data_IF_854891893747
#
_entry.id   IF_854891893747
#
_cell.length_a   1.000
_cell.length_b   1.000
_cell.length_c   1.000
_cell.angle_alpha   90.00
_cell.angle_beta   90.00
_cell.angle_gamma   90.00
#
_symmetry.space_group_name_H-M   'P 1'
#
loop_
_entity.id
_entity.type
_entity.pdbx_description
1 polymer ?
#
# COMPACT_ATOMS: atom_id res chain seq x y z
N UNK A 1 39.19 1.06 5.31
CA UNK A 1 40.01 1.46 4.23
C UNK A 1 39.50 2.86 3.81
N UNK A 2 39.74 3.54 2.31
CA UNK A 2 39.31 4.14 1.30
C UNK A 2 39.41 4.15 0.06
N UNK A 3 38.80 3.72 -0.47
CA UNK A 3 38.74 3.01 -1.99
C UNK A 3 37.40 4.10 -3.01
N UNK A 4 37.06 4.89 -2.67
CA UNK A 4 35.96 5.84 -3.05
C UNK A 4 36.41 5.81 -4.92
N UNK A 5 35.31 5.52 -5.71
CA UNK A 5 35.47 5.66 -6.91
C UNK A 5 37.12 4.20 -7.54
N UNK A 6 37.22 3.76 -6.56
CA UNK A 6 38.14 2.36 -7.17
C UNK A 6 37.71 1.99 -8.39
N UNK A 7 38.73 1.54 -9.40
CA UNK A 7 38.44 0.08 -10.40
C UNK A 7 38.84 -0.77 -9.75
N UNK A 8 38.29 -1.78 -9.31
CA UNK A 8 38.79 -3.29 -8.75
C UNK A 8 38.10 -4.18 -9.59
N UNK A 9 37.61 -4.15 -10.96
CA UNK A 9 37.51 -4.97 -11.96
C UNK A 9 38.04 -5.77 -12.15
N UNK A 10 37.54 -7.26 -12.37
CA UNK A 10 38.28 -8.36 -12.59
C UNK A 10 39.81 -8.72 -11.73
N UNK A 11 39.60 -8.28 -10.48
CA UNK A 11 40.79 -8.71 -9.71
C UNK A 11 39.98 -9.98 -9.02
N UNK A 12 40.83 -10.49 -8.11
CA UNK A 12 40.62 -11.82 -7.10
C UNK A 12 41.04 -10.96 -5.88
N UNK A 13 39.83 -11.20 -5.13
CA UNK A 13 39.74 -10.17 -3.83
C UNK A 13 39.03 -11.34 -2.57
N UNK A 14 39.14 -12.91 -3.09
CA UNK A 14 38.89 -13.56 -2.14
C UNK A 14 39.14 -13.86 -0.61
N UNK A 15 38.41 -13.73 0.20
CA UNK A 15 38.55 -14.03 1.64
C UNK A 15 39.03 -12.16 2.31
N UNK A 16 38.77 -11.48 1.42
CA UNK A 16 39.61 -10.42 1.73
C UNK A 16 38.88 -9.59 2.89
N UNK A 17 39.35 -8.85 3.70
CA UNK A 17 38.96 -8.13 5.04
C UNK A 17 38.45 -6.81 5.00
N UNK A 18 37.55 -6.20 4.11
CA UNK A 18 36.87 -5.13 4.08
C UNK A 18 36.07 -4.50 5.20
N UNK A 19 36.07 -5.00 6.03
CA UNK A 19 35.30 -4.07 7.21
C UNK A 19 35.29 -2.87 7.56
N UNK A 20 34.25 -2.04 7.85
CA UNK A 20 34.27 -0.87 7.95
C UNK A 20 35.62 0.41 6.75
N UNK A 21 35.29 -0.25 5.51
CA UNK A 21 35.88 0.21 4.51
C UNK A 21 34.66 1.01 3.88
N UNK A 22 35.28 2.25 3.18
CA UNK A 22 34.82 3.27 1.87
C UNK A 22 34.88 2.58 1.10
N UNK A 23 33.90 2.34 0.17
CA UNK A 23 34.08 1.55 -1.24
C UNK A 23 32.35 2.55 -2.15
N UNK A 24 32.25 3.52 -1.84
CA UNK A 24 31.41 4.92 -2.53
C UNK A 24 31.69 4.40 -3.89
N UNK A 25 30.44 4.11 -4.89
CA UNK A 25 30.95 4.24 -6.19
C UNK A 25 32.07 3.23 -6.87
N UNK A 26 32.73 2.50 -5.83
CA UNK A 26 33.97 1.38 -6.31
C UNK A 26 32.86 0.30 -7.40
N UNK A 27 34.05 0.19 -8.09
CA UNK A 27 33.60 -0.74 -9.50
C UNK A 27 34.14 -2.25 -9.16
N UNK A 28 33.61 -2.61 -8.99
CA UNK A 28 33.92 -4.82 -8.77
C UNK A 28 33.30 -5.57 -9.98
N UNK A 29 32.93 -5.04 -10.44
CA UNK A 29 32.82 -5.94 -11.79
C UNK A 29 33.42 -7.04 -12.47
N UNK A 30 33.16 -8.32 -12.45
CA UNK A 30 33.37 -9.59 -12.90
C UNK A 30 34.78 -9.75 -11.64
N UNK A 31 34.82 -8.96 -10.48
CA UNK A 31 35.83 -9.46 -9.55
C UNK A 31 35.26 -10.94 -8.95
N UNK A 32 36.31 -11.45 -8.54
CA UNK A 32 35.87 -12.79 -7.41
C UNK A 32 36.19 -12.53 -5.87
N UNK A 33 34.72 -12.19 -5.26
CA UNK A 33 34.58 -11.72 -3.76
C UNK A 33 34.20 -12.50 -3.22
N UNK A 34 34.42 -14.09 -3.08
CA UNK A 34 34.08 -15.19 -2.10
C UNK A 34 34.44 -15.03 -0.74
N UNK A 35 33.32 -15.02 -0.05
CA UNK A 35 34.09 -15.43 1.53
C UNK A 35 34.39 -14.02 1.40
N UNK A 36 34.59 -12.56 0.90
CA UNK A 36 34.92 -11.40 1.71
C UNK A 36 33.98 -11.26 2.49
N UNK A 37 34.63 -9.98 3.67
CA UNK A 37 34.01 -9.41 4.38
C UNK A 37 34.01 -8.22 3.97
N UNK A 38 32.61 -7.63 3.88
CA UNK A 38 32.42 -6.32 3.90
C UNK A 38 31.05 -5.31 5.14
N UNK A 39 31.20 -6.02 6.01
CA UNK A 39 30.59 -5.95 7.09
C UNK A 39 30.58 -4.21 7.87
N UNK A 40 29.47 -3.24 7.78
CA UNK A 40 29.63 -1.73 8.06
C UNK A 40 30.08 -1.15 6.42
N UNK A 41 30.58 -1.76 5.99
CA UNK A 41 31.59 -0.94 4.61
C UNK A 41 30.72 -0.24 4.18
N UNK A 42 30.57 1.11 3.43
CA UNK A 42 30.38 2.02 2.62
C UNK A 42 30.59 2.05 1.10
N UNK A 43 28.98 0.79 0.63
CA UNK A 43 29.30 0.29 -0.51
C UNK A 43 27.91 1.10 -1.78
N UNK A 44 27.56 2.53 -1.18
CA UNK A 44 27.07 3.18 -1.91
C UNK A 44 27.32 3.48 -3.19
N UNK A 45 26.19 3.20 -4.23
CA UNK A 45 26.42 3.25 -5.60
C UNK A 45 27.66 2.41 -6.27
N UNK A 46 28.10 1.66 -5.14
CA UNK A 46 28.17 0.22 -5.88
C UNK A 46 28.39 -0.75 -6.79
N UNK A 47 29.20 -0.74 -7.75
CA UNK A 47 28.85 -1.57 -8.95
C UNK A 47 29.61 -3.40 -9.21
N UNK A 48 29.03 -3.77 -9.14
CA UNK A 48 28.72 -5.82 -8.68
C UNK A 48 28.19 -6.48 -10.01
N UNK A 49 28.55 -6.22 -11.29
CA UNK A 49 27.55 -6.59 -12.34
C UNK A 49 28.71 -7.97 -12.36
N UNK A 50 28.29 -9.06 -12.70
CA UNK A 50 28.58 -10.30 -12.55
C UNK A 50 29.60 -10.90 -11.53
N UNK A 51 29.38 -10.39 -10.46
CA UNK A 51 30.41 -10.59 -9.36
C UNK A 51 29.95 -11.96 -8.66
N UNK A 52 31.79 -12.66 -8.19
CA UNK A 52 31.27 -13.92 -7.37
C UNK A 52 31.11 -13.20 -5.97
N UNK A 53 30.05 -13.38 -5.27
CA UNK A 53 29.64 -12.84 -4.26
C UNK A 53 29.03 -14.18 -2.79
N UNK A 54 29.63 -14.89 -3.50
CA UNK A 54 29.44 -16.65 -2.16
C UNK A 54 30.14 -16.52 -0.54
N UNK A 55 28.58 -16.73 -0.05
CA UNK A 55 29.29 -16.48 1.30
C UNK A 55 30.35 -14.83 1.95
N UNK A 56 29.76 -13.96 0.67
CA UNK A 56 30.07 -12.77 1.48
C UNK A 56 29.37 -11.61 1.96
N UNK A 57 29.89 -11.37 3.17
CA UNK A 57 29.67 -10.91 4.74
C UNK A 57 29.21 -9.47 4.45
N UNK A 58 27.80 -9.03 4.10
CA UNK A 58 27.37 -7.19 3.99
C UNK A 58 26.59 -7.05 5.34
N UNK A 59 27.01 -7.61 6.25
CA UNK A 59 25.94 -7.54 7.60
C UNK A 59 26.35 -5.61 7.89
N UNK A 60 24.67 -5.03 7.59
CA UNK A 60 25.32 -3.84 8.10
C UNK A 60 25.84 -2.87 7.24
N UNK A 61 26.00 -3.05 6.11
CA UNK A 61 26.67 -2.92 4.89
C UNK A 61 25.97 -1.85 4.33
N UNK A 62 26.20 -0.36 3.87
CA UNK A 62 25.43 0.76 3.31
C UNK A 62 25.73 -0.02 1.74
N UNK A 63 24.59 -0.87 1.05
CA UNK A 63 24.80 -0.75 -0.51
C UNK A 63 23.46 -0.18 -1.27
N UNK A 64 23.79 1.28 -0.30
CA UNK A 64 22.16 2.14 -1.32
C UNK A 64 22.77 2.08 -3.36
N UNK A 65 21.61 2.18 -3.88
CA UNK A 65 21.97 2.48 -5.42
C UNK A 65 22.86 1.58 -5.71
N UNK A 66 23.73 0.51 -4.86
CA UNK A 66 24.36 -0.75 -5.53
C UNK A 66 23.72 -1.16 -6.53
N UNK A 67 24.56 -1.89 -7.17
CA UNK A 67 24.31 -2.09 -8.91
C UNK A 67 24.21 -4.13 -8.53
N UNK A 68 23.68 -4.83 -8.40
CA UNK A 68 23.86 -6.64 -8.05
C UNK A 68 23.62 -7.37 -9.08
N UNK A 69 23.40 -7.00 -10.48
CA UNK A 69 23.05 -7.49 -11.66
C UNK A 69 23.89 -8.31 -12.20
N UNK A 70 23.21 -9.60 -12.08
CA UNK A 70 23.80 -10.89 -12.44
C UNK A 70 25.23 -11.62 -11.55
N UNK A 71 25.09 -11.25 -10.44
CA UNK A 71 25.85 -11.61 -9.42
C UNK A 71 25.60 -12.91 -8.95
N UNK A 72 26.52 -13.77 -8.34
CA UNK A 72 26.61 -15.29 -7.42
C UNK A 72 26.19 -14.45 -6.17
N UNK A 73 24.91 -14.62 -5.02
CA UNK A 73 24.98 -14.45 -4.32
C UNK A 73 24.66 -15.62 -3.35
N UNK A 74 24.88 -16.72 -3.76
CA UNK A 74 25.06 -17.93 -2.80
C UNK A 74 25.30 -17.62 -1.47
N UNK A 75 24.97 -17.56 -0.36
CA UNK A 75 25.00 -18.18 0.59
C UNK A 75 25.57 -16.31 1.59
N UNK A 76 25.10 -15.30 0.75
CA UNK A 76 25.98 -13.96 1.10
C UNK A 76 24.88 -13.98 2.27
N UNK A 77 25.16 -12.85 3.37
CA UNK A 77 25.06 -12.43 4.57
C UNK A 77 24.97 -10.67 4.40
N UNK A 78 23.06 -10.22 4.14
CA UNK A 78 22.50 -9.39 3.67
C UNK A 78 22.36 -8.64 5.35
N UNK A 79 22.56 -9.53 6.20
CA UNK A 79 21.60 -9.04 7.64
C UNK A 79 21.32 -7.04 7.94
N UNK A 80 20.50 -6.82 7.93
CA UNK A 80 20.79 -5.70 8.31
C UNK A 80 21.94 -4.35 7.13
N UNK A 81 21.37 -4.75 6.37
CA UNK A 81 22.23 -4.05 5.21
C UNK A 81 21.21 -2.81 4.59
N UNK A 82 22.09 -1.93 4.18
CA UNK A 82 20.83 -0.99 3.69
C UNK A 82 21.08 -1.33 1.77
N UNK A 83 19.40 -1.57 1.50
CA UNK A 83 19.38 -1.75 -0.04
C UNK A 83 19.10 -0.86 -0.56
N UNK A 84 18.59 0.56 -0.10
CA UNK A 84 17.35 1.11 -0.63
C UNK A 84 17.81 1.81 -1.98
N UNK A 85 17.12 1.41 -3.35
CA UNK A 85 17.24 1.90 -4.23
C UNK A 85 18.43 1.19 -5.65
N UNK A 86 18.81 -0.53 -4.77
CA UNK A 86 19.76 -0.85 -5.22
C UNK A 86 19.13 -1.86 -6.36
N UNK A 87 19.93 -2.17 -7.61
CA UNK A 87 19.37 -2.46 -8.56
C UNK A 87 19.76 -4.14 -8.26
N UNK A 88 18.85 -4.96 -7.92
CA UNK A 88 18.71 -5.96 -7.40
C UNK A 88 18.20 -7.19 -8.51
N UNK A 89 19.24 -7.83 -9.32
CA UNK A 89 19.14 -9.47 -9.99
C UNK A 89 19.93 -10.16 -10.17
N UNK A 90 20.25 -10.57 -9.03
CA UNK A 90 21.44 -11.23 -8.79
C UNK A 90 21.12 -12.81 -9.23
N UNK A 91 22.12 -13.82 -9.61
CA UNK A 91 21.61 -15.41 -9.58
C UNK A 91 21.33 -15.84 -8.06
N UNK A 92 20.37 -16.05 -8.15
CA UNK A 92 20.30 -17.16 -6.85
C UNK A 92 19.91 -18.64 -7.00
N UNK A 93 20.64 -19.32 -6.60
CA UNK A 93 20.93 -20.74 -6.90
C UNK A 93 20.47 -21.67 -6.22
N UNK A 94 20.80 -21.06 -4.45
CA UNK A 94 20.32 -21.85 -3.26
C UNK A 94 19.08 -21.18 -2.78
N UNK A 95 18.07 -21.49 -2.12
CA UNK A 95 17.36 -21.21 -0.91
C UNK A 95 17.95 -20.62 0.16
N UNK A 96 18.60 -21.10 0.71
CA UNK A 96 19.59 -20.44 1.83
C UNK A 96 20.39 -18.86 1.97
N UNK A 97 20.31 -18.72 0.64
CA UNK A 97 20.39 -17.19 0.18
C UNK A 97 19.76 -16.43 0.81
N UNK A 98 18.27 -16.59 0.53
CA UNK A 98 17.14 -15.67 1.33
C UNK A 98 17.16 -15.12 2.12
N UNK A 99 17.42 -16.27 3.33
CA UNK A 99 17.28 -16.30 4.60
C UNK A 99 17.87 -14.69 5.37
N UNK A 100 18.99 -14.30 4.46
CA UNK A 100 19.81 -13.26 5.54
C UNK A 100 19.16 -12.07 4.19
N UNK A 101 19.07 -12.33 3.51
CA UNK A 101 18.06 -10.87 2.45
C UNK A 101 17.10 -10.69 2.98
N UNK A 102 16.18 -11.43 3.49
CA UNK A 102 14.74 -11.05 3.97
C UNK A 102 15.10 -10.37 5.11
N UNK A 103 16.09 -9.82 5.97
CA UNK A 103 16.48 -9.28 7.32
C UNK A 103 17.39 -8.17 6.36
N UNK A 104 17.49 -7.46 5.32
CA UNK A 104 17.99 -6.31 5.02
C UNK A 104 16.95 -5.51 5.19
N UNK A 105 17.38 -4.00 4.91
CA UNK A 105 16.46 -2.59 5.22
C UNK A 105 16.15 -2.43 3.64
N UNK A 106 15.48 -1.44 3.63
CA UNK A 106 14.34 -0.95 2.65
C UNK A 106 14.20 -1.16 1.71
N UNK A 107 13.71 -3.23 1.33
CA UNK A 107 13.42 -4.44 0.49
C UNK A 107 12.43 -3.37 -0.54
N UNK A 108 11.66 -2.58 0.39
CA UNK A 108 10.01 -2.17 -0.78
C UNK A 108 10.89 -1.38 -1.75
N UNK A 109 12.06 -0.53 -1.96
CA UNK A 109 12.45 0.28 -2.84
C UNK A 109 13.15 -0.37 -4.10
N UNK A 110 13.32 -1.81 -4.09
CA UNK A 110 14.49 -2.77 -5.13
C UNK A 110 14.22 -2.61 -6.67
N UNK A 111 14.77 -1.99 -7.10
CA UNK A 111 14.29 -2.04 -8.49
C UNK A 111 15.51 -2.97 -9.19
N UNK A 112 14.80 -3.48 -10.71
CA UNK A 112 15.45 -4.25 -11.54
C UNK A 112 15.24 -3.49 -13.19
N UNK A 113 15.87 -3.96 -13.79
CA UNK A 113 16.24 -3.66 -15.37
C UNK A 113 15.14 -4.57 -16.18
N UNK A 114 15.30 -6.16 -15.92
CA UNK A 114 14.69 -6.88 -16.96
C UNK A 114 13.04 -6.75 -16.66
N UNK A 115 12.13 -6.75 -17.51
CA UNK A 115 10.67 -6.90 -16.81
C UNK A 115 9.96 -7.68 -16.48
N UNK A 116 9.29 -7.74 -15.05
CA UNK A 116 9.36 -8.69 -14.82
C UNK A 116 8.22 -9.56 -15.42
N UNK A 117 8.83 -10.73 -15.83
CA UNK A 117 7.80 -12.08 -16.79
C UNK A 117 6.73 -12.61 -15.48
N UNK A 118 5.59 -11.67 -15.94
CA UNK A 118 4.66 -12.50 -14.91
C UNK A 118 3.36 -12.86 -15.92
N UNK A 119 3.98 -14.15 -16.85
CA UNK A 119 2.80 -15.00 -17.36
C UNK A 119 2.96 -16.70 -17.20
N UNK A 120 4.41 -17.02 -16.97
CA UNK A 120 4.57 -18.58 -16.16
C UNK A 120 6.00 -18.20 -15.92
N UNK A 121 6.79 -17.43 -15.05
CA UNK A 121 8.45 -17.76 -14.50
C UNK A 121 8.47 -16.33 -13.61
N UNK A 122 8.87 -17.19 -12.70
CA UNK A 122 8.87 -16.15 -11.81
C UNK A 122 10.04 -15.24 -11.33
N UNK A 123 10.21 -14.11 -11.18
CA UNK A 123 10.95 -13.22 -10.90
C UNK A 123 12.26 -13.62 -9.59
N UNK A 124 13.54 -13.24 -9.56
CA UNK A 124 14.23 -13.37 -8.47
C UNK A 124 13.25 -12.63 -7.37
N UNK A 125 12.91 -11.54 -7.51
CA UNK A 125 12.27 -11.14 -6.19
C UNK A 125 11.10 -11.78 -5.70
N UNK A 126 10.10 -12.64 -6.51
CA UNK A 126 9.27 -13.28 -6.26
C UNK A 126 9.69 -14.53 -5.56
N UNK A 127 10.90 -15.59 -6.15
CA UNK A 127 11.01 -16.09 -5.23
C UNK A 127 11.70 -15.92 -3.78
N UNK A 128 12.39 -14.61 -3.53
CA UNK A 128 12.64 -14.25 -2.44
C UNK A 128 11.19 -13.67 -1.77
N UNK A 129 10.41 -13.29 -1.97
CA UNK A 129 8.85 -12.84 -1.17
C UNK A 129 9.12 -14.35 -0.71
N UNK A 130 8.43 -15.39 -1.73
CA UNK A 130 8.21 -16.51 -1.24
C UNK A 130 8.96 -17.36 0.27
N UNK A 131 10.87 -16.90 0.01
CA UNK A 131 11.42 -18.31 0.90
C UNK A 131 11.07 -16.98 2.30
N UNK A 132 11.08 -15.46 1.83
CA UNK A 132 10.73 -14.80 2.99
C UNK A 132 9.25 -15.36 3.93
N UNK A 133 8.20 -15.50 3.05
CA UNK A 133 7.01 -15.75 3.76
C UNK A 133 7.60 -17.68 4.60
N UNK A 134 8.13 -18.46 3.88
CA UNK A 134 8.27 -19.51 4.53
C UNK A 134 9.30 -19.94 5.46
N UNK A 135 10.04 -18.69 6.03
CA UNK A 135 10.68 -18.20 7.32
C UNK A 135 10.15 -17.40 8.34
N UNK A 136 8.86 -17.09 7.78
CA UNK A 136 7.85 -15.96 8.73
C UNK A 136 8.32 -14.78 8.45
N UNK A 137 9.05 -14.27 7.92
CA UNK A 137 9.43 -12.65 7.62
C UNK A 137 8.31 -11.91 6.63
N UNK A 138 7.22 -11.97 6.93
CA UNK A 138 6.27 -11.61 6.27
C UNK A 138 5.67 -10.05 5.81
N UNK A 139 6.71 -9.21 7.24
CA UNK A 139 6.66 -7.93 6.71
C UNK A 139 7.54 -7.51 5.88
N UNK A 140 9.29 -7.97 5.23
CA UNK A 140 9.98 -8.65 4.22
C UNK A 140 9.42 -8.90 3.14
N UNK A 141 8.26 -10.06 2.56
CA UNK A 141 7.95 -10.73 2.02
C UNK A 141 6.84 -9.23 1.38
N UNK A 142 6.15 -8.66 2.42
CA UNK A 142 5.14 -8.08 2.12
C UNK A 142 5.70 -6.36 1.06
N UNK A 143 7.50 -6.10 1.20
CA UNK A 143 7.94 -4.83 1.44
C UNK A 143 8.57 -5.73 -0.38
N UNK A 144 8.84 -6.82 -0.54
CA UNK A 144 9.03 -7.23 -1.89
C UNK A 144 8.53 -7.30 -2.87
N UNK A 145 7.21 -7.98 -2.30
CA UNK A 145 5.90 -7.77 -3.34
C UNK A 145 5.67 -5.70 -3.80
N UNK A 146 5.60 -5.22 -2.87
CA UNK A 146 5.63 -3.92 -3.17
C UNK A 146 6.43 -3.52 -4.00
N UNK A 147 7.69 -3.60 -3.88
CA UNK A 147 8.60 -3.26 -4.42
C UNK A 147 8.55 -3.72 -6.27
N UNK A 148 8.23 -5.07 -6.48
CA UNK A 148 7.98 -5.81 -7.79
C UNK A 148 6.79 -5.25 -8.53
N UNK A 149 5.81 -4.17 -7.60
CA UNK A 149 4.60 -4.14 -7.94
C UNK A 149 4.83 -2.46 -8.80
N UNK A 150 5.56 -2.15 -7.78
CA UNK A 150 6.17 -0.55 -7.85
C UNK A 150 7.11 -0.53 -9.40
N UNK A 151 7.45 -1.13 -9.15
CA UNK A 151 8.77 -1.19 -10.48
C UNK A 151 7.97 -1.69 -12.00
N UNK A 152 6.76 -2.06 -12.08
CA UNK A 152 6.10 -3.12 -12.82
C UNK A 152 4.92 -1.47 -13.10
N UNK A 153 4.52 -0.83 -12.49
CA UNK A 153 3.82 0.50 -12.32
C UNK A 153 4.60 1.22 -13.34
N UNK A 154 5.86 1.71 -13.32
CA UNK A 154 6.95 2.67 -13.68
C UNK A 154 7.26 2.20 -14.79
N UNK A 155 7.07 0.71 -15.17
CA UNK A 155 7.16 0.03 -16.46
C UNK A 155 5.79 0.64 -17.51
N UNK A 156 4.82 0.59 -16.96
CA UNK A 156 3.26 0.92 -17.67
C UNK A 156 3.23 2.26 -17.92
N UNK A 157 4.08 3.39 -17.01
CA UNK A 157 4.06 4.49 -17.43
C UNK A 157 5.14 5.00 -18.59
N UNK A 158 6.32 4.30 -18.86
CA UNK A 158 7.32 3.80 -19.93
C UNK A 158 6.59 4.01 -21.28
N UNK A 159 5.90 2.55 -21.21
CA UNK A 159 4.84 1.53 -22.05
C UNK A 159 3.68 3.05 -22.44
N UNK A 160 3.06 3.84 -22.03
CA UNK A 160 2.40 4.81 -22.52
C UNK A 160 1.14 3.81 -21.87
N UNK A 161 0.95 2.82 -20.97
CA UNK A 161 -0.55 1.84 -20.36
C UNK A 161 -0.79 2.56 -19.12
N UNK A 162 -1.49 4.26 -19.47
CA UNK A 162 -1.93 5.18 -18.53
C UNK A 162 -2.77 4.71 -18.05
N UNK A 163 -3.96 3.71 -18.42
CA UNK A 163 -5.28 3.41 -18.44
C UNK A 163 -5.15 2.29 -16.71
N UNK A 164 -4.20 1.45 -17.02
CA UNK A 164 -3.64 0.34 -16.07
C UNK A 164 -2.65 1.04 -15.03
N UNK A 165 -2.08 1.78 -15.58
CA UNK A 165 -1.09 2.33 -14.63
C UNK A 165 -2.46 3.22 -13.19
N UNK A 166 -3.40 3.85 -14.45
CA UNK A 166 -3.95 4.55 -12.91
C UNK A 166 -4.82 3.55 -12.20
N UNK A 167 -5.52 2.44 -12.89
CA UNK A 167 -6.73 1.53 -12.20
C UNK A 167 -5.54 0.77 -11.15
N UNK A 168 -4.15 0.24 -11.23
CA UNK A 168 -3.42 -0.05 -9.93
C UNK A 168 -3.32 0.54 -9.17
N UNK A 169 -2.96 2.06 -9.87
CA UNK A 169 -2.62 3.01 -8.99
C UNK A 169 -3.59 3.49 -7.38
N UNK A 170 -5.46 3.22 -8.17
CA UNK A 170 -5.90 3.96 -7.20
C UNK A 170 -6.74 2.80 -6.70
N UNK A 171 -6.42 1.20 -6.76
CA UNK A 171 -7.41 0.73 -6.68
C UNK A 171 -6.08 -0.56 -5.91
N UNK A 172 -4.94 -0.62 -5.61
CA UNK A 172 -3.56 -1.56 -5.02
C UNK A 172 -3.02 -0.32 -4.67
N UNK A 173 -2.15 0.41 -5.28
CA UNK A 173 -1.37 1.00 -4.39
C UNK A 173 -1.71 1.86 -3.19
N UNK A 174 -2.42 3.03 -3.88
CA UNK A 174 -3.16 4.15 -3.17
C UNK A 174 -3.74 3.23 -2.19
N UNK A 175 -4.46 2.31 -2.17
CA UNK A 175 -5.48 2.04 -1.08
C UNK A 175 -4.93 0.62 -0.37
N UNK A 176 -3.73 0.14 -0.53
CA UNK A 176 -2.70 -0.86 0.32
C UNK A 176 -1.51 -1.08 0.21
N UNK A 177 -1.22 -0.53 -0.61
CA UNK A 177 0.11 -0.42 -1.16
C UNK A 177 0.64 -2.03 -1.04
N UNK A 178 -0.24 -2.25 -2.12
CA UNK A 178 -0.27 -3.89 -2.40
C UNK A 178 -0.21 -4.83 -1.01
N UNK A 179 -0.48 -4.38 -0.22
CA UNK A 179 -0.67 -5.02 0.73
C UNK A 179 0.25 -5.08 2.08
N UNK A 180 1.16 -4.21 1.90
CA UNK A 180 2.30 -3.36 2.23
C UNK A 180 1.64 -3.24 3.89
N UNK A 181 0.19 -2.20 3.69
CA UNK A 181 0.03 -1.60 4.56
C UNK A 181 -1.10 -1.64 4.66
N UNK A 182 -1.95 -3.18 5.52
CA UNK A 182 -3.59 -2.81 5.56
C UNK A 182 -4.08 -2.19 6.09
N UNK A 183 -3.56 -1.21 7.02
CA UNK A 183 -4.33 -0.43 7.81
C UNK A 183 -4.86 0.85 6.98
N UNK A 184 -4.03 1.12 5.60
CA UNK A 184 -4.21 2.48 4.84
C UNK A 184 -5.53 2.44 4.10
N UNK A 185 -6.67 1.22 3.96
CA UNK A 185 -7.57 0.81 3.68
C UNK A 185 -8.18 1.78 4.58
N UNK A 186 -8.49 1.60 5.48
CA UNK A 186 -9.14 1.96 6.95
C UNK A 186 -9.12 3.49 7.00
N UNK A 187 -7.93 3.80 6.62
CA UNK A 187 -7.65 5.31 7.16
C UNK A 187 -8.12 6.18 5.73
N UNK A 188 -8.23 5.20 4.46
CA UNK A 188 -9.05 5.87 3.47
C UNK A 188 -10.88 5.85 3.63
N UNK A 189 -11.31 5.05 4.29
CA UNK A 189 -12.44 4.82 4.81
C UNK A 189 -12.92 5.28 5.66
N UNK A 190 -12.09 5.92 6.58
CA UNK A 190 -12.44 7.41 7.51
C UNK A 190 -12.77 8.53 6.55
N UNK A 191 -11.61 8.93 5.57
CA UNK A 191 -11.57 9.90 5.12
C UNK A 191 -12.83 9.82 4.32
N UNK A 192 -13.40 9.04 3.42
CA UNK A 192 -14.11 8.68 2.86
C UNK A 192 -15.80 8.94 3.58
N UNK A 193 -15.52 8.72 4.46
CA UNK A 193 -16.78 9.01 5.63
C UNK A 193 -16.56 10.60 5.49
N UNK A 194 -16.01 11.27 6.05
CA UNK A 194 -15.71 12.71 6.15
C UNK A 194 -15.79 13.74 5.28
N UNK A 195 -15.14 13.13 3.72
CA UNK A 195 -15.53 14.14 2.15
C UNK A 195 -17.17 14.00 1.76
N UNK A 196 -17.77 12.77 2.31
CA UNK A 196 -19.13 12.37 1.78
C UNK A 196 -20.00 13.39 3.08
N UNK A 197 -19.36 12.75 3.59
CA UNK A 197 -20.04 14.21 4.90
C UNK A 197 -20.48 15.28 4.65
N UNK A 198 -19.11 16.31 4.29
CA UNK A 198 -18.99 17.25 3.74
C UNK A 198 -20.07 17.57 2.61
N UNK A 199 -20.05 16.52 1.45
CA UNK A 199 -20.95 16.68 0.42
C UNK A 199 -22.09 17.16 0.88
N UNK A 200 -22.54 15.90 1.73
CA UNK A 200 -24.21 15.75 2.28
C UNK A 200 -24.27 17.56 2.82
N UNK A 201 -23.41 17.89 4.16
CA UNK A 201 -23.73 18.73 4.69
C UNK A 201 -24.07 19.87 3.52
N UNK A 202 -23.36 19.98 2.45
CA UNK A 202 -23.79 21.08 1.17
C UNK A 202 -25.32 21.08 0.84
N UNK A 203 -25.84 19.53 0.33
CA UNK A 203 -27.19 19.48 0.12
C UNK A 203 -27.94 19.62 1.04
N UNK A 204 -27.88 19.25 2.12
CA UNK A 204 -28.78 19.51 3.31
C UNK A 204 -29.33 21.16 3.12
N UNK A 205 -27.82 22.04 3.33
CA UNK A 205 -27.75 23.03 3.10
C UNK A 205 -28.60 24.01 2.17
N UNK A 206 -28.52 23.40 0.72
CA UNK A 206 -28.91 23.46 -0.13
C UNK A 206 -30.38 23.26 -0.54
N UNK A 207 -31.06 22.14 0.19
CA UNK A 207 -32.62 21.86 0.37
C UNK A 207 -33.19 21.82 -0.94
N UNK A 208 -32.53 21.05 -2.25
CA UNK A 208 -33.30 21.13 -3.70
C UNK A 208 -34.06 19.83 -3.14
N UNK A 209 -35.62 20.12 -3.81
CA UNK A 209 -36.54 19.46 -3.64
C UNK A 209 -36.31 18.21 -3.93
N UNK A 210 -36.00 17.99 -5.16
CA UNK A 210 -35.26 16.87 -6.08
C UNK A 210 -33.93 15.65 -5.56
N UNK A 211 -33.60 16.68 -5.16
CA UNK A 211 -32.07 16.06 -4.39
C UNK A 211 -32.38 16.08 -2.92
N UNK A 212 -32.61 15.20 -2.05
CA UNK A 212 -32.67 15.45 -0.66
C UNK A 212 -32.22 14.40 -0.08
N UNK A 213 -32.66 14.23 1.14
CA UNK A 213 -32.55 13.44 2.52
C UNK A 213 -33.65 13.25 2.85
N UNK A 214 -35.04 12.43 3.19
CA UNK A 214 -36.26 12.73 3.47
C UNK A 214 -35.67 11.44 4.69
N UNK A 215 -36.75 11.74 5.73
CA UNK A 215 -36.57 11.56 7.16
C UNK A 215 -38.31 11.09 7.11
N UNK A 216 -38.37 9.29 7.21
CA UNK A 216 -39.18 8.69 7.70
C UNK A 216 -39.41 8.34 9.22
N UNK A 217 -40.52 7.79 9.64
CA UNK A 217 -40.72 7.09 10.84
C UNK A 217 -41.07 6.19 11.14
N UNK A 218 -39.86 5.66 11.83
CA UNK A 218 -40.16 4.38 11.44
C UNK A 218 -41.31 3.39 12.07
N UNK A 219 -42.13 4.23 13.11
CA UNK A 219 -43.56 2.81 13.40
C UNK A 219 -44.37 4.01 12.82
N UNK A 220 -44.55 4.62 11.93
CA UNK A 220 -45.24 5.27 11.11
C UNK A 220 -44.63 5.39 9.84
N UNK A 221 -44.44 4.20 8.68
CA UNK A 221 -44.70 4.59 7.00
C UNK A 221 -45.01 4.75 6.26
N UNK A 222 -46.52 4.62 6.68
CA UNK A 222 -47.06 5.92 6.23
C UNK A 222 -47.47 7.41 5.96
N UNK A 223 -46.83 7.36 6.82
CA UNK A 223 -46.55 9.40 7.40
C UNK A 223 -45.75 9.58 5.75
N UNK A 224 -46.24 10.89 5.54
CA UNK A 224 -45.59 11.43 4.56
C UNK A 224 -44.02 12.06 4.84
N UNK A 225 -43.12 11.51 4.30
CA UNK A 225 -41.79 11.95 4.69
C UNK A 225 -41.49 13.39 5.09
N UNK A 226 -40.59 13.87 5.86
CA UNK A 226 -40.15 15.21 6.16
C UNK A 226 -38.73 15.76 5.57
N UNK A 227 -38.23 16.34 4.29
CA UNK A 227 -37.15 16.58 3.83
C UNK A 227 -36.32 17.32 5.12
N UNK A 228 -35.27 16.48 5.29
CA UNK A 228 -34.10 17.03 5.89
C UNK A 228 -33.69 18.18 4.81
N UNK A 229 -33.56 19.58 4.84
CA UNK A 229 -32.96 20.57 4.83
C UNK A 229 -32.75 22.03 5.60
N UNK A 230 -31.92 22.81 4.96
CA UNK A 230 -31.88 24.45 5.96
C UNK A 230 -33.78 24.58 6.64
N UNK A 231 -34.06 24.91 5.90
CA UNK A 231 -35.64 25.01 7.15
C UNK A 231 -36.03 24.35 7.51
N UNK A 232 -35.74 22.99 7.61
CA UNK A 232 -36.49 22.10 8.80
C UNK A 232 -35.03 22.16 9.59
N UNK A 233 -34.02 22.48 9.61
CA UNK A 233 -32.76 22.68 10.98
C UNK A 233 -33.19 23.99 11.34
N UNK A 234 -33.43 25.13 10.78
CA UNK A 234 -33.67 26.40 11.09
C UNK A 234 -35.06 26.65 12.63
N UNK A 235 -35.99 25.67 12.00
CA UNK A 235 -37.03 25.39 12.87
C UNK A 235 -36.43 24.66 14.26
N UNK A 236 -35.46 24.05 13.96
CA UNK A 236 -34.81 23.32 15.63
C UNK A 236 -34.39 23.63 16.68
N UNK A 237 -33.68 24.99 15.71
CA UNK A 237 -32.32 25.59 16.81
C UNK A 237 -32.61 27.02 16.39
N UNK A 238 -32.03 28.14 17.29
CA UNK A 238 -32.61 29.45 17.02
C UNK A 238 -30.85 29.89 16.93
N UNK A 239 -29.53 28.99 17.33
CA UNK A 239 -28.41 29.70 17.10
C UNK A 239 -27.99 29.45 15.92
N UNK A 240 -27.44 29.97 14.67
CA UNK A 240 -26.43 29.65 13.84
C UNK A 240 -25.86 28.86 14.30
N UNK A 241 -24.87 28.88 14.83
CA UNK A 241 -23.90 27.87 15.41
C UNK A 241 -24.45 26.01 15.37
N UNK A 242 -25.11 26.24 15.97
CA UNK A 242 -26.00 25.29 16.42
C UNK A 242 -26.52 24.50 15.47
N UNK A 243 -26.99 25.20 13.84
CA UNK A 243 -27.56 24.80 13.22
C UNK A 243 -26.47 24.22 11.96
N UNK A 244 -25.26 24.84 11.87
CA UNK A 244 -24.24 24.41 11.39
C UNK A 244 -23.30 22.97 11.71
N UNK A 245 -23.78 22.97 13.16
CA UNK A 245 -22.92 21.73 13.91
C UNK A 245 -24.26 20.22 13.57
N UNK A 246 -25.42 21.13 13.79
CA UNK A 246 -27.08 20.58 13.96
C UNK A 246 -26.67 19.23 12.02
N UNK A 247 -26.42 20.22 11.26
CA UNK A 247 -26.52 19.42 9.74
C UNK A 247 -25.11 18.91 9.60
N UNK A 248 -23.70 19.27 9.96
CA UNK A 248 -22.78 18.41 9.93
C UNK A 248 -22.66 16.83 10.71
N UNK A 249 -23.56 17.02 12.07
CA UNK A 249 -23.64 16.21 12.43
C UNK A 249 -24.80 14.66 11.76
N UNK A 250 -25.74 15.67 11.49
CA UNK A 250 -26.64 14.98 10.51
C UNK A 250 -26.38 14.35 9.24
N UNK A 251 -25.48 14.78 8.35
CA UNK A 251 -24.79 14.88 7.17
C UNK A 251 -23.48 13.66 7.43
N UNK A 252 -22.74 13.95 8.48
CA UNK A 252 -21.73 12.64 8.67
C UNK A 252 -22.16 11.40 9.23
N UNK A 253 -23.90 11.50 10.03
CA UNK A 253 -24.55 9.98 10.70
C UNK A 253 -24.49 9.49 9.12
N UNK A 254 -25.57 10.12 8.11
CA UNK A 254 -25.87 9.71 7.04
C UNK A 254 -24.56 9.27 5.93
N UNK A 255 -23.91 9.95 6.00
CA UNK A 255 -22.47 9.35 5.33
C UNK A 255 -21.51 7.84 5.74
N UNK A 256 -21.66 8.11 7.33
CA UNK A 256 -21.81 7.06 7.76
C UNK A 256 -22.70 5.56 7.30
N UNK A 257 -24.06 5.68 7.90
CA UNK A 257 -24.90 4.91 7.31
C UNK A 257 -24.71 4.13 5.86
N UNK A 258 -24.23 5.50 4.71
CA UNK A 258 -24.05 5.25 3.50
C UNK A 258 -22.79 3.56 2.97
N UNK A 259 -21.85 4.38 4.13
CA UNK A 259 -20.74 4.05 3.85
C UNK A 259 -20.92 2.10 4.18
N UNK A 260 -21.45 2.33 4.64
CA UNK A 260 -22.01 0.35 4.84
C UNK A 260 -23.66 -0.28 4.71
N UNK A 261 -24.02 1.07 3.77
CA UNK A 261 -25.20 -0.10 2.99
C UNK A 261 -25.14 -0.67 2.20
N UNK A 262 -24.98 -2.19 2.58
CA UNK A 262 -25.15 -3.50 1.67
C UNK A 262 -26.84 -3.97 2.07
N UNK A 263 -27.72 -4.21 0.61
CA UNK A 263 -28.69 -4.97 0.79
C UNK A 263 -28.21 -6.50 0.41
N UNK A 264 -27.67 -7.13 1.82
CA UNK A 264 -27.38 -8.36 1.63
C UNK A 264 -28.41 -9.04 2.74
N UNK A 265 -29.22 -9.31 2.54
CA UNK A 265 -30.00 -10.22 3.44
C UNK A 265 -29.51 -10.38 5.14
N UNK A 266 -28.49 -11.06 5.42
CA UNK A 266 -28.34 -10.78 6.85
C UNK A 266 -26.90 -10.69 7.31
N UNK A 267 -26.35 -9.42 6.45
CA UNK A 267 -25.55 -8.72 6.98
C UNK A 267 -25.87 -6.71 7.06
N UNK A 268 -27.35 -6.65 7.50
CA UNK A 268 -27.59 -4.66 7.29
C UNK A 268 -26.79 -4.32 8.03
N UNK A 269 -25.53 -3.75 7.88
CA UNK A 269 -25.20 -2.35 8.77
C UNK A 269 -25.92 -1.30 9.29
N UNK A 270 -26.80 -1.24 8.23
CA UNK A 270 -27.61 -0.11 8.37
C UNK A 270 -28.84 0.10 9.29
N UNK A 271 -29.39 -1.15 9.29
CA UNK A 271 -30.43 -1.37 10.37
C UNK A 271 -29.90 -1.54 11.56
N UNK A 272 -28.64 -2.27 11.75
CA UNK A 272 -27.87 -2.16 13.04
C UNK A 272 -27.52 -0.34 13.61
N UNK A 273 -27.17 -0.22 12.92
CA UNK A 273 -26.56 1.48 13.23
C UNK A 273 -27.88 1.79 13.92
N UNK A 274 -29.28 1.95 12.45
CA UNK A 274 -30.10 2.77 13.22
C UNK A 274 -30.75 1.91 14.16
N UNK A 275 -30.52 0.65 14.94
CA UNK A 275 -31.11 0.39 15.93
C UNK A 275 -30.41 0.95 17.38
N UNK A 276 -29.11 1.11 16.92
CA UNK A 276 -27.93 1.98 17.97
C UNK A 276 -28.62 3.24 18.20
N UNK A 277 -29.27 4.02 17.41
CA UNK A 277 -29.76 5.52 17.41
C UNK A 277 -31.52 5.37 18.23
N UNK A 278 -31.60 5.89 19.46
CA UNK A 278 -32.84 6.05 20.06
C UNK A 278 -33.62 6.97 19.69
N UNK A 279 -33.63 7.52 18.61
CA UNK A 279 -34.44 7.73 17.72
C UNK A 279 -35.41 7.10 16.13
N UNK A 280 -36.95 7.32 16.30
CA UNK A 280 -37.59 6.14 15.41
C UNK A 280 -37.42 6.75 14.30
N UNK A 281 -36.32 7.18 13.68
CA UNK A 281 -35.82 8.12 12.93
C UNK A 281 -35.56 7.33 11.25
N UNK A 282 -35.74 6.81 10.58
CA UNK A 282 -34.76 6.47 8.96
C UNK A 282 -34.80 7.93 7.85
N UNK A 283 -33.99 7.39 7.39
CA UNK A 283 -33.21 8.57 6.29
C UNK A 283 -32.89 8.09 5.06
N UNK A 284 -33.64 8.50 4.39
CA UNK A 284 -33.51 7.70 2.76
C UNK A 284 -33.64 9.13 1.78
N UNK A 285 -32.22 8.47 0.84
CA UNK A 285 -32.28 9.36 -0.30
C UNK A 285 -32.64 9.17 -0.78
N UNK A 286 -32.92 10.84 -1.93
CA UNK A 286 -33.72 10.70 -3.05
C UNK A 286 -32.46 11.46 -4.12
N UNK A 287 -32.97 11.52 -5.45
CA UNK A 287 -32.33 12.21 -6.83
C UNK A 287 -30.52 11.62 -6.90
N UNK A 288 -30.10 12.80 -7.09
CA UNK A 288 -28.88 12.97 -6.82
C UNK A 288 -27.85 12.14 -5.89
N UNK A 289 -28.66 12.54 -4.32
CA UNK A 289 -28.08 12.12 -2.75
C UNK A 289 -27.89 10.41 -3.04
N UNK A 290 -28.98 9.83 -4.11
CA UNK A 290 -29.10 8.31 -3.84
C UNK A 290 -27.83 7.93 -4.78
N UNK A 291 -27.87 8.03 -5.81
CA UNK A 291 -26.88 7.73 -6.80
C UNK A 291 -25.22 8.15 -5.88
N UNK A 292 -25.76 9.38 -4.98
CA UNK A 292 -23.89 9.62 -4.47
C UNK A 292 -23.85 8.48 -3.26
N UNK A 293 -24.85 8.28 -2.48
CA UNK A 293 -24.62 7.17 -1.36
C UNK A 293 -24.72 5.90 -1.77
N UNK A 294 -25.10 5.39 -3.34
CA UNK A 294 -24.69 4.31 -3.93
C UNK A 294 -22.84 4.22 -4.13
N UNK A 295 -22.67 5.18 -4.72
CA UNK A 295 -21.37 5.16 -5.08
C UNK A 295 -20.35 4.80 -3.68
N UNK A 296 -20.44 5.99 -2.56
CA UNK A 296 -20.28 5.90 -1.46
C UNK A 296 -20.00 4.21 -0.69
N UNK A 297 -21.01 3.41 -0.85
CA UNK A 297 -21.61 2.07 -0.42
C UNK A 297 -20.23 1.49 -1.04
N UNK A 298 -20.63 1.17 -2.56
CA UNK A 298 -19.53 0.60 -3.07
C UNK A 298 -17.91 1.03 -3.05
N UNK A 299 -17.46 2.15 -2.87
CA UNK A 299 -16.35 2.54 -2.53
C UNK A 299 -15.78 2.01 -0.77
N UNK A 300 -16.90 2.07 0.22
CA UNK A 300 -16.63 1.29 1.48
C UNK A 300 -16.78 -0.01 1.58
N UNK A 301 -17.29 -0.88 0.87
CA UNK A 301 -17.18 -2.11 0.77
C UNK A 301 -16.12 -2.40 -0.24
N UNK A 302 -15.63 -2.05 -1.01
CA UNK A 302 -14.15 -2.16 -1.60
C UNK A 302 -12.92 -1.82 -0.80
N UNK A 303 -13.34 -1.22 0.36
CA UNK A 303 -12.23 -0.50 1.15
C UNK A 303 -11.92 -1.28 2.42
N UNK A 304 -13.90 -2.26 2.91
CA UNK A 304 -13.57 -3.44 3.38
C UNK A 304 -12.74 -4.52 3.61
N UNK A 305 -13.19 -4.77 2.12
CA UNK A 305 -12.91 -6.08 1.16
C UNK A 305 -11.58 -6.14 1.14
N UNK A 306 -11.14 -4.74 0.73
CA UNK A 306 -9.31 -4.58 0.76
C UNK A 306 -8.56 -5.08 1.75
N UNK A 307 -9.36 -3.91 3.28
CA UNK A 307 -8.62 -4.12 4.49
C UNK A 307 -8.92 -5.77 4.75
N UNK A 308 -9.51 -6.50 4.68
CA UNK A 308 -9.79 -7.41 5.54
C UNK A 308 -9.54 -8.73 4.61
N UNK A 309 -8.96 -8.83 3.01
CA UNK A 309 -8.55 -9.51 2.20
C UNK A 309 -6.71 -9.04 2.80
N UNK A 310 -6.53 -8.24 2.66
CA UNK A 310 -4.76 -7.49 2.74
C UNK A 310 -4.20 -7.98 4.30
N UNK A 311 -5.00 -7.71 5.36
CA UNK A 311 -5.02 -8.12 6.82
C UNK A 311 -5.07 -9.98 6.90
N UNK A 312 -5.94 -10.78 6.38
CA UNK A 312 -6.24 -12.25 6.45
C UNK A 312 -5.99 -13.15 5.53
N UNK A 313 -6.43 -12.55 4.35
CA UNK A 313 -5.93 -13.27 3.00
C UNK A 313 -4.90 -13.12 2.31
N UNK A 314 -3.63 -12.40 2.57
CA UNK A 314 -2.83 -11.77 1.84
C UNK A 314 -2.93 -12.16 0.60
N UNK A 315 -3.84 -11.33 -0.33
CA UNK A 315 -3.98 -11.84 -1.48
C UNK A 315 -3.48 -11.47 -2.84
N UNK A 316 -1.99 -11.01 -2.34
CA UNK A 316 -1.19 -10.29 -2.71
C UNK A 316 0.09 -11.15 -2.73
N UNK A 317 0.19 -12.30 -1.64
CA UNK A 317 1.18 -13.00 -1.29
C UNK A 317 1.13 -13.87 -1.89
#
# INVERSE_FOLDING_TARGET
MNLRNADLSGLSLESCNFKDSDFQNANFNGTDLQEANFQQAKLMGAKFFKVKLQNVSFIAANLKNAQLEHSNVSGANFWGADLENSIFEPKITSIDSAKNICFAYNLYSLQYRKEPVIANGSSVLSLLSQQCRDIGAYDSAAELIYAIQNNYSELLLKKHAYIEYAFRYVFFELSTKYGKNPGQALKILVLNVIVFGLIYSIMIYKGEPRNHIAIHERNHPDMEPITLNWDYIKRLHDSPFLRVLAISRKALYFSIASTFYFDWSFLNVREWISRMRPDNKQYEPYGMVKVLSGIQSVLGLYLIAMWFLTYFGQPFL
#
